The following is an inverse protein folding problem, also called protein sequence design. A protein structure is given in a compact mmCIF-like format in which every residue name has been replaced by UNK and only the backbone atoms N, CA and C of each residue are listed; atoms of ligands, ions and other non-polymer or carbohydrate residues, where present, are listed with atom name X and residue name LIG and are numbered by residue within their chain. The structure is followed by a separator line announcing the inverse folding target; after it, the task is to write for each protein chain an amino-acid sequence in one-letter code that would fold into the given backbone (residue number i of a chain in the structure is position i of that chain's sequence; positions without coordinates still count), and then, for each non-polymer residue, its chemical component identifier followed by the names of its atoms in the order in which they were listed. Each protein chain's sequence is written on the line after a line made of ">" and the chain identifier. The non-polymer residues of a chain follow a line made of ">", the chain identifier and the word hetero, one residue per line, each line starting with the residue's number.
data_IF_773805409609
#
_entry.id   IF_773805409609
#
_cell.length_a   1.000
_cell.length_b   1.000
_cell.length_c   1.000
_cell.angle_alpha   90.00
_cell.angle_beta   90.00
_cell.angle_gamma   90.00
#
_symmetry.space_group_name_H-M   'P 1'
#
loop_
_entity.id
_entity.type
_entity.pdbx_description
1 polymer ?
#
# COMPACT_ATOMS: atom_id res chain seq x y z
N UNK A 1 -1.59 22.80 -13.63
CA UNK A 1 -2.40 23.40 -14.35
C UNK A 1 -1.90 25.00 -14.91
N UNK A 2 -1.82 25.68 -14.01
CA UNK A 2 -1.13 26.96 -13.72
C UNK A 2 0.41 27.12 -14.45
N UNK A 3 1.27 26.38 -14.41
CA UNK A 3 2.41 26.63 -14.65
C UNK A 3 2.35 26.12 -15.82
N UNK A 4 2.25 25.35 -16.70
CA UNK A 4 1.71 24.90 -18.03
C UNK A 4 0.94 26.27 -18.94
N UNK A 5 0.32 26.85 -18.23
CA UNK A 5 -0.52 27.50 -18.77
C UNK A 5 -0.11 28.62 -19.01
N UNK A 6 0.91 29.35 -18.02
CA UNK A 6 1.81 30.22 -18.10
C UNK A 6 2.95 30.29 -18.55
N UNK A 7 3.53 29.46 -18.72
CA UNK A 7 4.80 29.00 -19.88
C UNK A 7 4.23 28.78 -21.14
N UNK A 8 3.19 28.39 -21.62
CA UNK A 8 2.45 28.49 -23.21
C UNK A 8 1.74 30.17 -23.28
N UNK A 9 1.21 31.26 -22.23
CA UNK A 9 1.26 32.70 -22.49
C UNK A 9 2.63 33.20 -21.75
N UNK A 10 3.60 33.48 -22.70
CA UNK A 10 4.86 33.76 -22.16
C UNK A 10 4.77 35.42 -21.45
N UNK A 11 4.60 35.40 -20.17
CA UNK A 11 4.61 36.44 -19.41
C UNK A 11 6.12 37.06 -19.13
N UNK A 12 6.41 37.76 -19.52
CA UNK A 12 8.02 38.80 -19.50
C UNK A 12 8.62 38.14 -18.10
N UNK A 13 8.32 38.15 -16.91
CA UNK A 13 9.11 37.51 -16.02
C UNK A 13 9.53 36.49 -15.79
N UNK A 14 8.64 35.23 -17.40
CA UNK A 14 9.59 33.98 -17.28
C UNK A 14 10.68 34.03 -18.03
N UNK A 15 10.42 35.16 -19.06
CA UNK A 15 11.16 34.85 -20.41
C UNK A 15 12.75 35.10 -19.51
N UNK A 16 13.56 36.28 -18.45
CA UNK A 16 14.74 36.42 -17.86
C UNK A 16 14.31 35.21 -16.36
N UNK A 17 13.63 34.65 -16.10
CA UNK A 17 13.30 34.41 -14.62
C UNK A 17 14.60 32.92 -14.54
N UNK A 18 14.98 32.81 -15.65
CA UNK A 18 16.00 31.52 -15.71
C UNK A 18 17.05 31.83 -14.91
N UNK A 19 17.86 30.68 -15.29
CA UNK A 19 19.25 30.44 -14.37
C UNK A 19 20.36 30.56 -15.86
N UNK A 20 21.67 30.27 -15.46
CA UNK A 20 22.75 30.53 -16.46
C UNK A 20 22.48 29.82 -17.89
N UNK A 21 22.42 28.67 -17.83
CA UNK A 21 21.78 27.76 -18.88
C UNK A 21 20.44 27.84 -19.38
N UNK A 22 19.62 28.23 -18.83
CA UNK A 22 18.44 28.36 -19.44
C UNK A 22 18.13 29.79 -18.70
N UNK A 23 17.84 30.96 -19.82
CA UNK A 23 17.15 32.19 -18.91
C UNK A 23 15.81 32.20 -19.25
N UNK A 24 15.22 31.68 -20.67
CA UNK A 24 13.67 31.71 -21.19
C UNK A 24 13.26 30.29 -19.89
N UNK A 25 12.40 30.10 -19.20
CA UNK A 25 11.25 29.50 -18.68
C UNK A 25 10.19 28.12 -19.51
N UNK A 26 9.76 29.56 -20.45
CA UNK A 26 8.49 29.04 -21.33
C UNK A 26 9.11 28.48 -22.76
N UNK A 27 10.35 28.18 -22.94
CA UNK A 27 10.65 27.53 -23.75
C UNK A 27 11.19 26.06 -23.57
N UNK A 28 11.54 25.14 -23.73
CA UNK A 28 12.50 23.65 -23.83
C UNK A 28 14.23 24.41 -23.15
N UNK A 29 14.45 23.38 -22.36
CA UNK A 29 15.99 23.75 -22.41
C UNK A 29 16.78 23.65 -23.47
N UNK A 30 17.80 24.42 -24.25
CA UNK A 30 18.54 24.33 -25.62
C UNK A 30 19.60 23.11 -25.12
N UNK A 31 20.35 23.14 -23.95
CA UNK A 31 21.31 22.37 -23.51
C UNK A 31 20.89 20.90 -23.13
N UNK A 32 19.49 20.38 -22.70
CA UNK A 32 18.71 19.37 -22.09
C UNK A 32 19.29 18.67 -20.70
N UNK A 33 19.86 19.68 -20.34
CA UNK A 33 20.72 19.94 -18.61
C UNK A 33 19.58 19.99 -17.47
N UNK A 34 18.50 20.30 -18.11
CA UNK A 34 17.13 20.29 -17.12
C UNK A 34 16.71 18.95 -17.27
N UNK A 35 16.41 18.46 -18.09
CA UNK A 35 15.53 17.02 -18.41
C UNK A 35 16.32 16.12 -17.32
N UNK A 36 18.00 15.95 -17.92
CA UNK A 36 18.76 15.21 -17.24
C UNK A 36 19.16 15.38 -15.90
N UNK A 37 18.98 16.66 -15.39
CA UNK A 37 19.23 16.46 -13.60
C UNK A 37 17.80 16.40 -12.82
N UNK A 38 16.69 16.65 -13.69
CA UNK A 38 15.33 16.40 -13.38
C UNK A 38 14.79 14.74 -13.12
N UNK A 39 15.60 14.22 -14.58
CA UNK A 39 15.54 12.82 -14.65
C UNK A 39 16.50 11.94 -13.72
N UNK A 40 17.98 12.15 -13.20
CA UNK A 40 18.54 11.77 -12.10
C UNK A 40 17.85 12.01 -10.82
N UNK A 41 17.52 13.36 -10.32
CA UNK A 41 16.55 13.39 -9.12
C UNK A 41 15.61 12.83 -9.41
N UNK A 42 15.12 12.63 -9.95
CA UNK A 42 14.00 11.39 -9.90
C UNK A 42 14.26 10.58 -9.64
N UNK A 43 15.16 9.35 -10.33
CA UNK A 43 15.70 7.96 -10.59
C UNK A 43 16.26 8.25 -8.69
N UNK A 44 17.01 9.23 -8.52
CA UNK A 44 17.50 9.07 -7.05
C UNK A 44 16.61 8.82 -5.62
N UNK A 45 15.32 9.64 -6.06
CA UNK A 45 14.45 10.23 -5.37
C UNK A 45 13.10 8.30 -4.59
N UNK A 46 12.97 8.03 -6.40
CA UNK A 46 12.94 5.99 -6.42
C UNK A 46 13.64 5.44 -5.60
N UNK A 47 14.92 5.48 -5.73
CA UNK A 47 15.74 4.36 -5.40
C UNK A 47 15.51 4.92 -3.75
N UNK A 48 16.11 5.96 -3.28
CA UNK A 48 15.50 6.07 -1.63
C UNK A 48 14.47 5.54 -1.32
N UNK A 49 13.77 6.27 -2.08
CA UNK A 49 12.30 5.98 -1.66
C UNK A 49 11.59 4.43 -1.73
N UNK A 50 12.59 3.77 -2.59
CA UNK A 50 11.89 2.14 -2.63
C UNK A 50 13.04 1.39 -1.61
N UNK A 51 14.41 2.15 -1.28
CA UNK A 51 15.02 1.43 -0.26
C UNK A 51 14.01 1.68 1.05
N UNK A 52 13.39 2.99 1.22
CA UNK A 52 12.98 3.54 2.69
C UNK A 52 11.54 2.92 2.94
N UNK A 53 11.06 2.09 2.00
CA UNK A 53 9.65 1.52 1.83
C UNK A 53 9.48 0.29 1.68
N UNK A 54 10.71 -0.68 1.86
CA UNK A 54 11.38 -2.16 2.02
C UNK A 54 9.98 -2.80 1.72
N UNK A 55 9.15 -2.85 0.47
CA UNK A 55 8.73 -3.72 -0.29
C UNK A 55 8.63 -5.10 -0.19
N UNK A 56 8.03 -5.69 0.46
CA UNK A 56 8.18 -7.01 1.19
C UNK A 56 7.62 -8.24 0.56
N UNK A 57 7.30 -7.85 -0.96
CA UNK A 57 6.56 -9.00 -1.59
C UNK A 57 7.39 -9.84 -3.13
N UNK A 58 7.05 -10.94 -2.80
CA UNK A 58 8.10 -11.88 -3.59
C UNK A 58 8.22 -11.30 -5.34
N UNK A 59 7.82 -10.54 -5.64
CA UNK A 59 7.83 -10.02 -6.92
C UNK A 59 8.38 -8.22 -7.12
N UNK A 60 9.12 -8.02 -6.17
CA UNK A 60 9.98 -6.70 -6.26
C UNK A 60 10.93 -6.46 -7.23
N UNK A 61 11.50 -7.57 -6.72
CA UNK A 61 13.06 -7.77 -7.83
C UNK A 61 12.63 -6.72 -9.49
N UNK A 62 11.27 -7.77 -10.04
CA UNK A 62 10.78 -6.83 -11.45
C UNK A 62 10.44 -5.20 -11.36
N UNK A 63 9.53 -4.88 -10.09
CA UNK A 63 9.34 -3.93 -9.73
C UNK A 63 10.29 -2.62 -9.78
N UNK A 64 11.18 -3.05 -8.86
CA UNK A 64 12.35 -2.37 -8.65
C UNK A 64 13.06 -1.85 -9.90
N UNK A 65 13.13 -3.12 -10.88
CA UNK A 65 14.17 -2.38 -12.00
C UNK A 65 12.88 -1.68 -13.30
N UNK A 66 11.50 -2.45 -13.32
CA UNK A 66 10.98 -1.07 -13.78
C UNK A 66 10.95 0.49 -13.49
N UNK A 67 10.45 0.60 -11.90
CA UNK A 67 10.69 1.61 -11.44
C UNK A 67 11.99 2.48 -11.61
N UNK A 68 13.58 1.86 -11.92
CA UNK A 68 14.43 2.28 -12.40
C UNK A 68 14.54 2.54 -13.79
N UNK A 69 13.90 2.18 -14.57
CA UNK A 69 13.60 2.31 -15.95
C UNK A 69 12.79 3.42 -16.11
N UNK A 70 11.66 3.75 -15.39
CA UNK A 70 10.73 4.79 -15.55
C UNK A 70 11.41 6.36 -15.72
N UNK A 71 12.74 6.88 -14.97
CA UNK A 71 13.25 8.12 -15.09
C UNK A 71 14.12 8.31 -16.52
N UNK A 72 14.41 6.90 -17.52
CA UNK A 72 15.06 6.52 -18.47
C UNK A 72 14.27 6.91 -19.85
N UNK A 73 12.59 6.74 -19.61
CA UNK A 73 11.65 6.06 -20.40
C UNK A 73 11.34 7.89 -20.21
N UNK A 74 10.98 8.58 -18.89
CA UNK A 74 10.70 9.77 -18.94
C UNK A 74 11.24 10.52 -19.85
N UNK A 75 12.79 10.78 -19.40
CA UNK A 75 13.67 11.79 -19.82
C UNK A 75 13.76 12.39 -21.37
N UNK A 76 13.46 11.38 -22.76
CA UNK A 76 13.10 11.37 -23.67
C UNK A 76 11.68 12.65 -24.28
N UNK A 77 10.32 11.67 -23.25
CA UNK A 77 9.46 12.79 -23.00
C UNK A 77 9.28 13.74 -22.64
N UNK A 78 10.21 13.83 -21.64
CA UNK A 78 10.65 15.80 -21.26
C UNK A 78 11.66 16.39 -21.65
N UNK A 79 12.04 16.31 -22.73
CA UNK A 79 12.75 17.19 -23.74
C UNK A 79 12.41 18.10 -24.32
N UNK A 80 11.19 17.88 -24.91
CA UNK A 80 10.04 19.55 -25.23
C UNK A 80 9.05 20.00 -23.85
N UNK A 81 9.53 19.68 -23.42
CA UNK A 81 8.37 20.33 -22.00
C UNK A 81 9.12 21.79 -21.81
N UNK A 82 8.47 22.73 -21.28
CA UNK A 82 9.04 23.67 -21.10
C UNK A 82 9.76 23.94 -19.74
N UNK A 83 10.84 24.20 -19.71
CA UNK A 83 11.89 24.72 -18.63
C UNK A 83 11.66 24.99 -17.08
N UNK A 84 10.34 25.36 -17.22
CA UNK A 84 9.43 25.90 -16.00
C UNK A 84 9.09 25.00 -15.38
N UNK A 85 8.15 23.75 -16.10
CA UNK A 85 7.78 22.77 -15.44
C UNK A 85 9.33 21.66 -14.75
N UNK A 86 10.19 21.54 -15.57
CA UNK A 86 10.83 21.04 -15.01
C UNK A 86 11.87 21.37 -14.10
N UNK A 87 11.87 22.43 -13.93
CA UNK A 87 12.80 23.76 -12.72
C UNK A 87 11.79 23.43 -11.59
N UNK A 88 10.38 23.53 -11.49
CA UNK A 88 9.28 23.12 -10.32
C UNK A 88 10.32 21.70 -9.99
N UNK A 89 9.45 20.38 -10.63
CA UNK A 89 10.37 19.22 -11.12
C UNK A 89 11.60 18.89 -9.81
N UNK A 90 12.43 19.36 -10.78
CA UNK A 90 13.93 19.75 -10.03
C UNK A 90 13.56 19.77 -8.63
N UNK A 91 13.31 21.18 -7.91
CA UNK A 91 13.14 21.88 -7.18
C UNK A 91 12.19 20.70 -5.81
N UNK A 92 11.27 20.19 -6.87
CA UNK A 92 10.47 19.21 -5.84
C UNK A 92 11.48 17.97 -5.14
N UNK A 93 12.25 17.20 -6.60
CA UNK A 93 12.77 16.11 -6.16
C UNK A 93 13.88 16.90 -4.88
N UNK A 94 14.84 17.65 -5.48
CA UNK A 94 15.95 18.11 -4.25
C UNK A 94 15.44 18.61 -3.10
N UNK A 95 14.06 18.92 -2.81
CA UNK A 95 13.59 19.49 -1.68
C UNK A 95 13.06 17.89 -0.71
N UNK A 96 12.87 17.12 -1.27
CA UNK A 96 12.29 15.48 -0.92
C UNK A 96 13.50 14.91 -0.49
N UNK A 97 14.29 14.76 -1.41
CA UNK A 97 15.87 14.25 -0.83
C UNK A 97 16.63 15.13 0.34
N UNK A 98 16.73 16.20 0.30
CA UNK A 98 17.13 16.67 1.35
C UNK A 98 16.13 16.84 2.76
N UNK A 99 14.76 16.90 2.65
CA UNK A 99 13.93 15.82 3.47
C UNK A 99 14.51 14.38 4.16
N UNK A 100 14.84 13.64 3.18
CA UNK A 100 14.78 12.48 3.66
C UNK A 100 16.49 12.57 4.03
N UNK A 101 17.25 13.12 3.11
CA UNK A 101 18.64 13.17 4.29
C UNK A 101 18.54 13.13 5.33
N UNK A 102 18.09 14.69 5.71
CA UNK A 102 18.01 15.16 6.98
C UNK A 102 17.38 14.29 7.90
N UNK A 103 15.81 13.60 7.64
CA UNK A 103 15.25 12.13 8.48
C UNK A 103 16.33 11.14 8.69
N UNK A 104 17.18 11.26 8.07
CA UNK A 104 18.32 9.94 7.81
C UNK A 104 19.66 10.24 8.99
N UNK A 105 19.76 11.54 8.98
CA UNK A 105 20.99 12.00 10.42
C UNK A 105 20.25 11.13 11.66
N UNK A 106 21.40 10.58 12.03
CA UNK A 106 20.89 9.51 13.46
C UNK A 106 20.53 10.77 14.60
N UNK A 107 21.12 11.42 14.88
CA UNK A 107 20.73 12.89 15.48
C UNK A 107 19.77 13.26 15.65
N UNK A 108 18.81 13.55 13.94
CA UNK A 108 18.14 14.07 14.01
C UNK A 108 16.71 13.18 14.03
N UNK A 109 17.08 12.15 14.04
CA UNK A 109 16.24 10.68 14.59
C UNK A 109 15.76 10.73 15.59
N UNK A 110 16.96 10.86 16.52
CA UNK A 110 17.28 10.40 18.20
C UNK A 110 16.16 11.96 18.46
N UNK A 111 16.38 13.13 18.53
CA UNK A 111 15.88 14.71 18.67
C UNK A 111 13.86 13.86 18.60
N UNK A 112 13.85 13.20 16.85
CA UNK A 112 12.65 13.36 17.00
C UNK A 112 12.00 12.03 17.17
N UNK A 113 12.60 10.84 18.26
CA UNK A 113 12.25 9.63 18.82
C UNK A 113 11.76 8.78 17.94
N UNK A 114 12.16 8.98 16.30
CA UNK A 114 11.74 8.28 15.32
C UNK A 114 12.31 6.74 15.90
N UNK A 115 11.74 5.99 15.82
CA UNK A 115 12.28 4.07 16.48
C UNK A 115 13.30 3.78 15.22
N UNK A 116 14.44 3.31 15.25
CA UNK A 116 15.15 2.58 14.51
C UNK A 116 14.94 1.67 13.46
N UNK A 117 14.76 1.59 12.30
CA UNK A 117 14.45 0.63 11.58
C UNK A 117 15.28 -1.09 11.91
N UNK A 118 14.45 -1.81 12.87
CA UNK A 118 15.19 -3.13 13.22
C UNK A 118 15.76 -3.73 12.29
N UNK A 119 16.48 -3.64 11.38
CA UNK A 119 17.07 -4.97 10.28
C UNK A 119 16.93 -6.07 10.51
N UNK A 120 15.94 -6.83 10.53
CA UNK A 120 16.06 -8.73 10.98
C UNK A 120 16.83 -9.31 9.53
N UNK A 121 17.95 -9.63 10.17
CA UNK A 121 19.19 -10.23 9.94
C UNK A 121 17.96 -11.67 8.78
N UNK A 122 19.10 -11.52 7.19
CA UNK A 122 18.56 -12.20 6.15
C UNK A 122 18.60 -13.26 6.32
N UNK A 123 19.15 -14.02 7.36
CA UNK A 123 19.08 -15.82 7.64
C UNK A 123 17.98 -16.26 8.38
N UNK A 124 17.43 -15.27 9.12
CA UNK A 124 16.03 -15.32 9.71
C UNK A 124 14.61 -15.46 9.09
N UNK A 125 14.64 -15.07 7.89
CA UNK A 125 13.48 -15.16 6.44
C UNK A 125 14.11 -16.29 5.64
N UNK A 126 12.60 -16.67 5.57
CA UNK A 126 12.67 -17.59 4.21
C UNK A 126 12.76 -17.13 2.90
N UNK A 127 13.50 -16.20 2.58
CA UNK A 127 13.88 -15.80 1.77
C UNK A 127 14.28 -16.80 0.76
N UNK A 128 13.20 -17.41 0.17
CA UNK A 128 13.64 -17.97 -1.42
C UNK A 128 13.80 -17.39 -2.37
N UNK A 129 15.10 -16.38 -3.00
CA UNK A 129 15.06 -16.22 -4.51
C UNK A 129 14.56 -17.40 -5.11
N UNK A 130 13.27 -17.23 -5.25
CA UNK A 130 12.45 -17.30 -6.22
C UNK A 130 12.66 -17.05 -7.75
N UNK A 131 12.92 -17.44 -8.83
CA UNK A 131 12.93 -17.02 -10.18
C UNK A 131 12.09 -16.35 -10.88
N UNK A 132 11.99 -15.62 -11.70
CA UNK A 132 10.75 -14.74 -12.21
C UNK A 132 9.91 -15.40 -12.47
N UNK A 133 9.85 -16.58 -12.94
CA UNK A 133 8.65 -17.91 -13.11
C UNK A 133 8.02 -18.11 -11.61
N UNK A 134 8.74 -18.14 -11.03
CA UNK A 134 8.30 -18.57 -9.67
C UNK A 134 7.45 -17.44 -9.27
N UNK A 135 8.12 -16.50 -9.26
CA UNK A 135 7.32 -15.25 -8.99
C UNK A 135 5.81 -14.87 -9.93
N UNK A 136 5.87 -15.61 -10.73
CA UNK A 136 4.60 -14.84 -11.77
C UNK A 136 3.72 -15.88 -11.26
N UNK A 137 4.24 -17.41 -10.98
CA UNK A 137 2.86 -18.72 -10.75
C UNK A 137 2.55 -17.86 -8.92
N UNK A 138 3.28 -17.16 -8.72
CA UNK A 138 2.56 -17.23 -7.15
C UNK A 138 1.60 -15.80 -7.33
N UNK A 139 2.04 -14.76 -7.97
CA UNK A 139 1.10 -14.11 -8.45
C UNK A 139 -0.12 -14.38 -9.03
N UNK A 140 -0.29 -15.50 -9.46
CA UNK A 140 -1.40 -16.29 -10.39
C UNK A 140 -1.96 -17.22 -9.00
N UNK A 141 -1.47 -17.33 -8.26
CA UNK A 141 -2.05 -18.33 -7.70
C UNK A 141 -2.38 -17.29 -6.46
N UNK A 142 -1.86 -16.13 -6.10
CA UNK A 142 -2.26 -15.19 -4.97
C UNK A 142 -3.45 -14.29 -5.77
N UNK A 143 -3.53 -14.13 -7.16
CA UNK A 143 -5.30 -13.28 -7.95
C UNK A 143 -5.94 -14.30 -7.73
N UNK A 144 -5.93 -15.53 -7.82
CA UNK A 144 -6.92 -16.24 -7.96
C UNK A 144 -7.28 -17.03 -6.52
N UNK A 145 -6.61 -16.58 -5.24
CA UNK A 145 -7.01 -16.69 -4.01
C UNK A 145 -7.70 -15.20 -3.54
N UNK A 146 -7.17 -13.90 -3.78
CA UNK A 146 -7.75 -12.99 -3.78
C UNK A 146 -9.06 -13.02 -4.41
N UNK A 147 -9.43 -13.28 -5.76
CA UNK A 147 -10.38 -14.06 -5.97
C UNK A 147 -11.80 -14.58 -5.49
N UNK A 148 -11.05 -15.93 -4.97
CA UNK A 148 -12.13 -16.80 -4.23
C UNK A 148 -12.52 -16.14 -2.35
N UNK A 149 -11.68 -15.58 -2.19
CA UNK A 149 -12.06 -14.95 -0.77
C UNK A 149 -13.20 -13.84 -1.16
N UNK A 150 -13.21 -13.13 -2.52
CA UNK A 150 -14.30 -11.91 -2.83
C UNK A 150 -15.45 -12.62 -3.23
N UNK A 151 -15.47 -13.78 -3.63
CA UNK A 151 -16.41 -14.70 -4.05
C UNK A 151 -16.78 -15.63 -2.72
N UNK A 152 -16.39 -15.43 -2.04
CA UNK A 152 -16.77 -16.54 -0.60
C UNK A 152 -17.44 -15.39 0.34
N UNK A 153 -17.01 -14.16 0.11
CA UNK A 153 -17.46 -12.91 0.74
C UNK A 153 -18.78 -12.31 0.17
N UNK A 154 -18.53 -12.75 -0.94
CA UNK A 154 -20.20 -12.04 -1.59
C UNK A 154 -21.40 -13.38 -0.82
N UNK A 155 -20.84 -14.62 -1.63
CA UNK A 155 -21.93 -15.84 -0.88
C UNK A 155 -22.21 -15.20 0.43
N UNK A 156 -21.73 -15.36 1.71
CA UNK A 156 -21.79 -15.07 3.07
C UNK A 156 -22.35 -13.73 2.64
N UNK A 157 -22.35 -12.86 2.75
CA UNK A 157 -23.18 -11.82 2.28
C UNK A 157 -24.44 -11.72 1.79
N UNK A 158 -24.88 -12.21 0.62
CA UNK A 158 -25.90 -12.84 0.42
C UNK A 158 -26.44 -13.64 1.39
N UNK A 159 -26.40 -14.94 2.05
CA UNK A 159 -26.40 -15.72 2.94
C UNK A 159 -26.88 -14.81 4.47
N UNK A 160 -25.55 -14.26 4.61
CA UNK A 160 -26.20 -13.41 5.76
C UNK A 160 -27.79 -12.00 5.51
N UNK A 161 -27.74 -11.75 4.26
CA UNK A 161 -29.15 -11.11 4.05
C UNK A 161 -29.92 -11.66 3.73
N UNK A 162 -29.88 -12.74 3.47
CA UNK A 162 -31.28 -13.67 3.52
C UNK A 162 -31.56 -14.42 4.74
N UNK A 163 -30.61 -14.77 5.68
CA UNK A 163 -31.42 -14.79 7.60
C UNK A 163 -31.87 -13.96 8.14
N UNK A 164 -31.43 -12.38 7.49
CA UNK A 164 -31.87 -11.34 8.22
C UNK A 164 -33.30 -10.89 7.58
N UNK A 165 -33.48 -11.13 6.43
CA UNK A 165 -34.46 -11.09 5.70
C UNK A 165 -35.58 -12.31 5.46
N UNK A 166 -34.90 -13.49 5.95
CA UNK A 166 -35.96 -14.78 6.04
C UNK A 166 -36.80 -15.00 7.30
N UNK A 167 -37.57 -15.88 6.80
CA UNK A 167 -38.61 -15.97 7.89
C UNK A 167 -37.95 -16.64 9.06
N UNK A 168 -38.55 -16.60 10.36
CA UNK A 168 -37.89 -16.76 11.91
C UNK A 168 -38.06 -17.86 12.16
N UNK A 169 -36.82 -19.08 11.94
CA UNK A 169 -36.67 -20.32 11.78
C UNK A 169 -36.52 -20.52 13.72
N UNK A 170 -37.86 -21.57 13.96
CA UNK A 170 -38.03 -22.21 15.43
C UNK A 170 -36.70 -22.66 15.87
N UNK A 171 -36.34 -22.03 16.90
CA UNK A 171 -35.23 -22.12 17.72
C UNK A 171 -35.92 -23.31 19.04
N UNK A 172 -34.83 -24.12 19.50
CA UNK A 172 -35.61 -24.89 20.74
C UNK A 172 -34.95 -24.24 21.90
N UNK A 173 -34.98 -24.18 23.20
CA UNK A 173 -34.36 -23.72 24.56
C UNK A 173 -32.98 -24.74 24.84
N UNK A 174 -33.86 -26.33 24.21
CA UNK A 174 -33.06 -27.77 24.63
C UNK A 174 -33.07 -28.31 23.71
N UNK A 175 -31.75 -29.24 23.24
CA UNK A 175 -30.94 -29.90 21.98
C UNK A 175 -32.23 -31.13 22.10
N UNK A 176 -32.54 -30.93 21.01
CA UNK A 176 -33.94 -31.63 20.75
C UNK A 176 -33.50 -33.35 20.48
N UNK A 177 -32.08 -33.35 20.28
CA UNK A 177 -31.62 -34.51 19.94
C UNK A 177 -30.99 -35.65 21.09
N UNK A 178 -30.94 -34.93 22.39
CA UNK A 178 -30.77 -35.63 23.85
C UNK A 178 -31.70 -35.77 24.46
N UNK A 179 -32.24 -37.15 24.92
CA UNK A 179 -33.23 -37.60 25.75
C UNK A 179 -33.33 -36.68 26.96
N UNK A 180 -34.56 -36.32 27.16
CA UNK A 180 -34.72 -35.56 28.12
C UNK A 180 -33.68 -35.88 29.70
N UNK A 181 -33.05 -36.01 30.71
CA UNK A 181 -33.33 -36.27 31.76
C UNK A 181 -34.78 -36.14 32.35
N UNK A 182 -34.92 -37.59 32.91
CA UNK A 182 -36.70 -37.66 33.79
C UNK A 182 -36.20 -36.92 34.88
N UNK A 183 -37.54 -36.09 35.56
CA UNK A 183 -37.46 -35.16 36.78
C UNK A 183 -37.65 -36.71 37.83
N UNK A 184 -36.10 -36.43 38.66
CA UNK A 184 -35.86 -36.92 39.62
C UNK A 184 -36.81 -36.68 40.70
N UNK A 185 -37.99 -37.60 40.74
CA UNK A 185 -39.18 -37.70 41.90
C UNK A 185 -38.65 -37.57 43.45
N UNK A 186 -38.53 -36.69 44.45
CA UNK A 186 -38.25 -37.05 45.68
C UNK A 186 -39.10 -37.76 46.08
N UNK A 187 -38.54 -37.83 47.04
CA UNK A 187 -39.61 -39.45 47.95
C UNK A 187 -40.16 -38.54 49.38
N UNK A 188 -40.89 -37.65 49.39
CA UNK A 188 -41.33 -37.30 50.24
C UNK A 188 -43.19 -37.31 50.24
N UNK A 189 -43.68 -38.01 50.34
CA UNK A 189 -44.91 -38.26 51.33
C UNK A 189 -45.53 -39.26 50.77
N UNK A 190 -45.17 -40.20 52.15
CA UNK A 190 -45.71 -41.39 52.43
C UNK A 190 -46.84 -41.60 53.68
N UNK A 191 -48.10 -41.10 52.77
CA UNK A 191 -49.67 -41.04 53.53
C UNK A 191 -49.44 -42.57 54.60
N UNK A 192 -49.91 -42.09 55.91
CA UNK A 192 -49.48 -42.68 57.35
C UNK A 192 -51.39 -43.14 57.19
N UNK A 193 -50.85 -44.79 57.20
CA UNK A 193 -52.12 -45.47 57.48
C UNK A 193 -52.65 -45.68 58.60
N UNK A 194 -54.17 -45.35 59.13
CA UNK A 194 -54.70 -45.40 60.15
C UNK A 194 -54.38 -47.04 61.08
N UNK A 195 -55.27 -47.42 62.33
CA UNK A 195 -54.82 -48.69 63.12
C UNK A 195 -55.92 -49.27 62.66
N UNK A 196 -55.75 -50.98 62.87
CA UNK A 196 -56.35 -51.89 62.84
C UNK A 196 -57.09 -52.11 63.81
N UNK A 197 -58.36 -52.42 64.19
CA UNK A 197 -59.16 -53.41 64.79
C UNK A 197 -58.74 -54.88 64.53
#
# INVERSE_FOLDING_TARGET
>A
MGLRQMANTPVDSMRDGGLWWFQDLTLADPFYILPLITSATLYLTIEIGTDSARLSAANMNTMKYVLRALPLVIFPFTMNFPAAILTYWACSNFISLGQVAVLRIPSVREYFKIEKMLTHAPSALPTKKKGFVGGMKESWDNMKITKEIEERQRLDEIRFAKAGKGPLVKTFKYDPTKPKPLPTVEPHMRLKEPPKE
#
